data_IF_298712335922
#
_entry.id   IF_298712335922
#
_cell.length_a   1.000
_cell.length_b   1.000
_cell.length_c   1.000
_cell.angle_alpha   90.00
_cell.angle_beta   90.00
_cell.angle_gamma   90.00
#
_symmetry.space_group_name_H-M   'P 1'
#
loop_
_entity.id
_entity.type
_entity.pdbx_description
1 polymer ?
#
# COMPACT_ATOMS: atom_id res chain seq x y z
N UNK A 1 -7.25 -6.23 -8.24
CA UNK A 1 -7.55 -5.61 -7.96
C UNK A 1 -7.39 -5.03 -6.45
N UNK A 2 -6.24 -3.93 -6.11
CA UNK A 2 -5.34 -3.08 -5.14
C UNK A 2 -6.29 -3.07 -3.65
N UNK A 3 -5.71 -3.59 -2.85
CA UNK A 3 -6.47 -4.04 -1.84
C UNK A 3 -7.16 -2.99 -1.15
N UNK A 4 -5.82 -1.57 -1.30
CA UNK A 4 -6.31 -0.75 -0.37
C UNK A 4 -7.55 0.64 -1.62
N UNK A 5 -8.00 -0.24 -2.39
CA UNK A 5 -9.18 0.59 -3.37
C UNK A 5 -8.33 1.50 -4.60
N UNK A 6 -6.79 1.80 -4.16
CA UNK A 6 -6.15 2.23 -4.83
C UNK A 6 -6.57 3.97 -5.12
N UNK A 7 -6.07 4.68 -6.76
CA UNK A 7 -6.48 5.79 -6.99
C UNK A 7 -8.09 5.86 -7.17
N UNK A 8 -8.33 4.88 -7.40
CA UNK A 8 -10.13 5.17 -7.56
C UNK A 8 -11.07 4.81 -6.15
N UNK A 9 -10.41 3.97 -5.65
CA UNK A 9 -11.12 3.48 -4.38
C UNK A 9 -10.96 5.06 -3.02
N UNK A 10 -9.73 5.72 -3.64
CA UNK A 10 -9.20 6.35 -2.11
C UNK A 10 -8.95 8.28 -2.62
N UNK A 11 -10.18 8.51 -4.06
CA UNK A 11 -10.08 9.90 -4.19
C UNK A 11 -8.53 10.22 -4.70
N UNK A 12 -8.19 9.19 -5.39
CA UNK A 12 -6.60 10.16 -5.34
C UNK A 12 -5.32 10.09 -4.77
N UNK A 13 -5.91 9.79 -3.19
CA UNK A 13 -4.96 10.39 -2.03
C UNK A 13 -3.76 9.71 -2.28
N UNK A 14 -2.55 10.34 -2.29
CA UNK A 14 -1.32 9.64 -2.07
C UNK A 14 -0.93 9.45 -0.70
N UNK A 15 -1.65 10.09 0.38
CA UNK A 15 -1.10 9.38 1.39
C UNK A 15 -1.24 8.26 1.47
N UNK A 16 -2.62 7.32 1.27
CA UNK A 16 -3.04 6.29 1.33
C UNK A 16 -1.68 5.33 0.33
N UNK A 17 -0.51 5.36 -0.29
CA UNK A 17 0.80 4.99 -0.58
C UNK A 17 1.14 4.60 0.61
N UNK A 18 1.14 5.39 1.19
CA UNK A 18 2.01 4.73 2.63
C UNK A 18 0.95 4.39 3.53
N UNK A 19 -0.05 4.80 4.11
CA UNK A 19 -1.38 4.23 5.07
C UNK A 19 -1.29 3.00 5.12
N UNK A 20 -1.60 2.93 3.88
CA UNK A 20 -2.22 1.34 3.20
C UNK A 20 -1.73 -0.02 3.63
N UNK A 21 -0.30 0.18 2.82
CA UNK A 21 0.60 -0.77 3.25
C UNK A 21 1.17 -0.83 4.47
N UNK A 22 1.10 0.03 5.46
CA UNK A 22 1.35 0.07 7.00
C UNK A 22 0.12 -0.52 7.54
N UNK A 23 -0.76 -0.16 7.48
CA UNK A 23 -2.29 -1.19 7.93
C UNK A 23 -2.42 -2.92 7.44
N UNK A 24 -1.78 -2.85 6.68
CA UNK A 24 -1.96 -3.94 5.69
C UNK A 24 -0.32 -5.12 6.37
N UNK A 25 0.61 -4.39 6.68
CA UNK A 25 1.80 -5.29 7.01
C UNK A 25 1.44 -5.10 8.73
N UNK A 26 0.24 -4.48 9.49
CA UNK A 26 0.34 -4.47 10.72
C UNK A 26 -0.38 -4.90 11.26
N UNK A 27 -1.00 -5.60 10.02
CA UNK A 27 -2.74 -6.64 10.68
C UNK A 27 -3.74 -5.57 10.76
N UNK A 28 -3.75 -4.37 10.75
CA UNK A 28 -5.52 -3.42 10.63
C UNK A 28 -5.95 -2.72 9.82
N UNK A 29 -5.67 -3.34 8.57
CA UNK A 29 -6.45 -3.07 7.48
C UNK A 29 -8.09 -3.32 7.38
N UNK A 30 -8.40 -3.76 8.41
CA UNK A 30 -9.71 -4.86 8.72
C UNK A 30 -10.62 -5.08 7.64
N UNK A 31 -11.55 -5.02 7.08
CA UNK A 31 -12.03 -5.85 6.38
C UNK A 31 -11.56 -6.22 5.23
N UNK A 32 -10.53 -4.63 4.60
CA UNK A 32 -9.59 -5.14 3.17
C UNK A 32 -8.13 -5.44 3.70
N UNK A 33 -8.11 -6.50 4.91
CA UNK A 33 -7.00 -7.16 5.18
C UNK A 33 -6.66 -8.38 4.47
N UNK A 34 -5.19 -7.85 3.64
CA UNK A 34 -4.87 -9.28 2.85
C UNK A 34 -4.62 -11.04 3.77
N UNK A 35 -5.29 -11.71 3.22
CA UNK A 35 -5.87 -12.87 3.54
C UNK A 35 -4.62 -13.78 3.37
N UNK A 36 -3.41 -13.68 2.53
CA UNK A 36 -2.20 -14.28 2.05
C UNK A 36 -1.15 -13.68 3.72
N UNK A 37 -0.44 -14.61 3.66
CA UNK A 37 0.33 -13.96 4.67
C UNK A 37 1.49 -13.28 3.79
N UNK A 38 1.64 -12.06 3.96
CA UNK A 38 2.77 -11.11 3.70
C UNK A 38 3.57 -10.08 4.11
N UNK A 39 4.61 -10.05 4.34
CA UNK A 39 5.41 -9.33 5.10
C UNK A 39 6.12 -8.56 4.35
N UNK A 40 6.27 -8.25 3.16
CA UNK A 40 6.42 -6.85 2.34
C UNK A 40 5.07 -6.27 1.77
N UNK A 41 5.60 -5.22 1.63
CA UNK A 41 4.54 -4.24 0.77
C UNK A 41 4.99 -3.64 -0.43
N UNK A 42 4.72 -3.27 -1.89
CA UNK A 42 5.14 -2.77 -2.73
C UNK A 42 4.17 -1.67 -3.29
N UNK A 43 4.13 -0.27 -3.01
CA UNK A 43 3.84 0.78 -3.78
C UNK A 43 4.14 1.48 -4.47
N UNK A 44 3.40 1.88 -5.35
CA UNK A 44 3.77 2.87 -6.72
C UNK A 44 3.10 4.05 -6.97
N UNK A 45 3.91 5.17 -7.02
CA UNK A 45 3.23 7.01 -7.53
C UNK A 45 3.80 6.75 -8.77
N UNK A 46 2.75 7.14 -9.81
CA UNK A 46 3.61 7.22 -11.04
C UNK A 46 3.05 8.95 -11.62
N UNK A 47 3.60 9.78 -12.12
CA UNK A 47 3.60 11.29 -12.89
C UNK A 47 3.98 11.37 -13.87
N UNK A 48 3.51 12.49 -15.06
CA UNK A 48 3.71 12.05 -16.11
C UNK A 48 5.05 12.39 -16.41
N UNK A 49 5.80 11.38 -16.77
CA UNK A 49 7.20 11.55 -17.22
C UNK A 49 8.27 10.87 -16.31
N UNK A 50 7.34 10.44 -14.69
CA UNK A 50 8.56 9.83 -14.10
C UNK A 50 7.47 8.62 -12.69
N UNK A 51 8.09 7.72 -12.20
CA UNK A 51 7.80 7.02 -11.41
C UNK A 51 8.58 6.56 -10.23
N UNK A 52 7.93 6.60 -8.46
CA UNK A 52 8.53 6.08 -7.75
C UNK A 52 8.03 4.95 -6.68
N UNK A 53 8.75 4.13 -6.14
CA UNK A 53 8.50 2.71 -5.79
C UNK A 53 9.00 3.20 -4.45
N UNK A 54 7.77 2.72 -3.36
CA UNK A 54 7.99 2.47 -2.22
C UNK A 54 7.77 0.86 -1.81
N UNK A 55 9.15 0.51 -0.96
CA UNK A 55 8.69 -0.72 -0.28
C UNK A 55 9.23 -1.02 1.13
N UNK A 56 7.83 -1.61 1.77
CA UNK A 56 7.51 -1.59 3.21
C UNK A 56 7.88 -3.40 3.76
N UNK A 57 8.33 -3.58 4.77
CA UNK A 57 8.76 -4.80 5.58
C UNK A 57 8.74 -4.65 6.63
N UNK A 58 8.16 -6.15 7.68
CA UNK A 58 7.83 -5.90 8.96
C UNK A 58 9.09 -6.16 9.37
N UNK A 59 10.42 -6.37 8.70
CA UNK A 59 11.43 -6.48 9.28
C UNK A 59 12.40 -5.30 9.61
N UNK A 60 12.79 -5.04 10.31
CA UNK A 60 13.60 -3.83 10.09
C UNK A 60 15.31 -4.54 10.23
N UNK A 61 16.29 -3.95 9.12
CA UNK A 61 17.64 -4.00 9.42
C UNK A 61 18.85 -3.77 10.36
#
# INVERSE_FOLDING_TARGET
>A
LNSGGGNMGTGRMRTAFVTDPMEQLQGRAGDRQVKVDANVAVTIGVLPGNACTLVFSTSPD
#
